data_IF_606781855564
#
_entry.id   IF_606781855564
#
_cell.length_a   1.000
_cell.length_b   1.000
_cell.length_c   1.000
_cell.angle_alpha   90.00
_cell.angle_beta   90.00
_cell.angle_gamma   90.00
#
_symmetry.space_group_name_H-M   'P 1'
#
loop_
_entity.id
_entity.type
_entity.pdbx_description
1 polymer ?
#
# COMPACT_ATOMS: atom_id res chain seq x y z
N UNK A 1 1.53 11.38 -3.08
CA UNK A 1 0.30 11.32 -4.08
C UNK A 1 0.98 11.21 -5.28
N UNK A 2 1.07 9.79 -6.08
CA UNK A 2 1.68 9.71 -7.12
C UNK A 2 0.27 8.85 -8.09
N UNK A 3 -0.50 8.81 -7.92
CA UNK A 3 -1.67 8.08 -8.48
C UNK A 3 -2.57 9.11 -8.95
N UNK A 4 -2.73 9.36 -10.42
CA UNK A 4 -3.63 10.59 -10.84
C UNK A 4 -4.89 10.14 -11.38
N UNK A 5 -5.84 11.24 -11.58
CA UNK A 5 -7.06 10.72 -12.33
C UNK A 5 -7.35 11.07 -13.40
N UNK A 6 -7.51 10.49 -14.85
CA UNK A 6 -7.69 10.98 -15.79
C UNK A 6 -9.49 11.94 -16.38
N UNK A 7 -9.72 12.08 -17.45
CA UNK A 7 -11.16 12.83 -17.57
C UNK A 7 -12.13 11.70 -17.51
N UNK A 8 -11.58 10.30 -18.03
CA UNK A 8 -12.30 8.71 -17.51
C UNK A 8 -12.33 8.31 -16.46
N UNK A 9 -11.86 8.85 -15.47
CA UNK A 9 -11.38 8.32 -13.80
C UNK A 9 -10.71 6.79 -14.20
N UNK A 10 -9.47 6.97 -14.95
CA UNK A 10 -8.57 6.01 -15.10
C UNK A 10 -7.31 6.67 -14.07
N UNK A 11 -6.95 5.75 -13.22
CA UNK A 11 -5.42 5.51 -12.52
C UNK A 11 -4.04 5.84 -13.31
N UNK A 12 -3.45 6.77 -13.55
CA UNK A 12 -2.31 7.06 -14.27
C UNK A 12 -1.51 7.74 -13.08
N UNK A 13 -0.20 6.48 -13.15
CA UNK A 13 1.10 6.80 -12.44
C UNK A 13 2.22 7.77 -12.86
N UNK A 14 2.36 8.48 -11.56
CA UNK A 14 3.54 9.70 -11.91
C UNK A 14 4.53 9.86 -11.49
N UNK A 15 5.41 10.86 -11.71
CA UNK A 15 6.33 10.48 -10.74
C UNK A 15 7.29 9.45 -10.43
N UNK A 16 8.18 9.37 -11.54
CA UNK A 16 9.47 7.72 -11.07
C UNK A 16 10.47 8.97 -10.81
N UNK A 17 10.38 9.71 -10.65
CA UNK A 17 11.91 10.62 -9.81
C UNK A 17 12.72 9.64 -8.89
N UNK A 18 11.92 8.67 -8.04
CA UNK A 18 12.84 7.37 -6.93
C UNK A 18 12.31 6.20 -7.74
N UNK A 19 12.28 6.14 -9.21
CA UNK A 19 12.07 4.51 -9.47
C UNK A 19 13.58 3.92 -9.56
N UNK A 20 13.61 2.89 -9.69
CA UNK A 20 14.84 1.68 -9.48
C UNK A 20 15.23 0.93 -10.56
N UNK A 21 15.76 1.04 -11.74
CA UNK A 21 16.21 -0.06 -12.66
C UNK A 21 16.51 -1.32 -11.88
N UNK A 22 15.99 -2.21 -12.10
CA UNK A 22 16.60 -3.33 -11.79
C UNK A 22 16.71 -4.26 -12.65
N UNK A 23 17.88 -5.21 -12.75
CA UNK A 23 18.44 -5.99 -14.04
C UNK A 23 17.35 -7.35 -13.74
N UNK A 24 16.85 -8.37 -14.50
CA UNK A 24 15.93 -9.75 -14.81
C UNK A 24 17.07 -10.57 -13.99
N UNK A 25 18.44 -10.46 -13.67
CA UNK A 25 19.03 -10.93 -12.24
C UNK A 25 19.07 -11.09 -11.32
N UNK A 26 19.08 -9.94 -10.93
CA UNK A 26 18.87 -8.98 -9.44
C UNK A 26 17.76 -8.21 -9.06
N UNK A 27 16.75 -9.61 -8.71
CA UNK A 27 15.25 -8.60 -7.88
C UNK A 27 15.65 -8.02 -6.72
N UNK A 28 16.46 -7.76 -5.98
CA UNK A 28 16.62 -7.03 -4.87
C UNK A 28 17.87 -6.33 -5.14
N UNK A 29 18.53 -5.22 -4.39
CA UNK A 29 19.80 -4.40 -4.66
C UNK A 29 19.89 -3.37 -2.58
N UNK A 30 20.85 -3.28 -2.69
CA UNK A 30 20.89 -2.17 -1.43
C UNK A 30 21.55 -0.86 -1.93
N UNK A 31 20.56 -0.08 -1.17
CA UNK A 31 21.07 1.74 -1.23
C UNK A 31 21.43 1.96 -0.04
N UNK A 32 22.20 3.08 0.02
CA UNK A 32 21.70 4.29 1.03
C UNK A 32 21.12 5.09 0.95
N UNK A 33 20.43 5.28 0.02
CA UNK A 33 19.54 6.69 -0.06
C UNK A 33 17.83 6.42 -0.18
N UNK A 34 17.96 6.36 1.08
CA UNK A 34 16.23 6.06 1.64
C UNK A 34 15.73 6.95 1.29
N UNK A 35 14.83 7.28 0.39
CA UNK A 35 13.82 7.73 0.11
C UNK A 35 12.26 7.95 -0.32
N UNK A 36 11.49 9.00 -0.08
CA UNK A 36 9.81 8.32 0.18
C UNK A 36 8.97 9.21 0.89
N UNK A 37 8.00 8.87 0.94
CA UNK A 37 6.90 9.17 1.57
C UNK A 37 6.91 8.38 3.04
N UNK A 38 7.12 8.29 3.94
CA UNK A 38 7.26 7.43 5.30
C UNK A 38 6.04 6.28 5.32
N UNK A 39 4.60 6.92 5.10
CA UNK A 39 3.66 5.53 5.85
C UNK A 39 3.38 4.76 4.30
N UNK A 40 4.57 5.25 2.79
CA UNK A 40 3.75 3.93 2.46
C UNK A 40 5.10 3.41 2.21
N UNK A 41 6.31 3.49 3.09
CA UNK A 41 7.62 2.86 2.85
C UNK A 41 7.62 1.24 3.83
N UNK A 42 7.95 0.13 2.76
CA UNK A 42 8.12 -0.95 3.69
C UNK A 42 8.88 -0.99 4.79
N UNK A 43 9.13 -1.88 5.36
CA UNK A 43 9.76 -1.93 6.25
C UNK A 43 11.54 -2.40 5.74
N UNK A 44 11.72 -3.31 4.75
CA UNK A 44 13.31 -3.35 4.53
C UNK A 44 13.32 -2.65 3.81
N UNK A 45 12.18 -1.82 2.95
CA UNK A 45 13.16 -0.30 2.21
C UNK A 45 13.70 0.78 3.05
N UNK A 46 13.01 1.00 4.31
CA UNK A 46 13.38 1.64 5.66
C UNK A 46 15.23 1.53 5.64
N UNK A 47 15.37 0.15 5.52
CA UNK A 47 16.31 -0.38 5.79
C UNK A 47 17.69 -0.16 4.80
N UNK A 48 17.25 0.10 3.72
CA UNK A 48 17.92 0.07 2.19
C UNK A 48 17.77 -0.81 1.53
N UNK A 49 17.22 -1.78 1.90
CA UNK A 49 16.59 -2.94 0.36
C UNK A 49 15.73 -2.14 0.02
N UNK A 50 15.70 -2.68 -1.78
CA UNK A 50 15.20 -2.50 -2.99
C UNK A 50 14.64 -3.63 -2.83
N UNK A 51 13.16 -3.47 -3.56
CA UNK A 51 12.59 -4.79 -4.37
C UNK A 51 11.59 -4.91 -4.94
N UNK A 52 11.04 -5.24 -5.96
CA UNK A 52 9.25 -5.09 -6.36
C UNK A 52 8.29 -5.10 -5.44
N UNK A 53 8.83 -6.05 -4.31
CA UNK A 53 7.80 -6.54 -3.42
C UNK A 53 7.71 -5.20 -2.29
N UNK A 54 8.30 -4.29 -2.28
CA UNK A 54 8.94 -2.73 -1.61
C UNK A 54 7.12 -2.06 -2.14
N UNK A 55 7.23 -2.22 -3.34
CA UNK A 55 6.36 -1.64 -4.30
C UNK A 55 4.51 -2.16 -4.12
N UNK A 56 4.68 -3.28 -3.72
CA UNK A 56 3.49 -4.45 -3.30
C UNK A 56 3.29 -3.36 -1.99
N UNK A 57 3.98 -3.50 -0.93
CA UNK A 57 3.36 -2.56 0.22
C UNK A 57 3.31 -1.43 0.55
N UNK A 58 3.52 -0.64 -0.34
CA UNK A 58 2.89 0.42 -0.57
C UNK A 58 2.01 0.73 -1.45
N UNK A 59 1.26 -0.22 -2.10
CA UNK A 59 -0.01 -0.03 -2.79
C UNK A 59 -1.24 -0.90 -2.15
N UNK A 60 -0.30 -1.71 -1.16
CA UNK A 60 -1.30 -2.62 -0.09
C UNK A 60 -1.80 -0.70 0.64
N UNK A 61 -1.08 0.12 1.47
CA UNK A 61 -1.05 1.39 2.36
C UNK A 61 -2.66 1.87 1.30
N UNK A 62 -2.06 2.14 -0.23
CA UNK A 62 -2.79 2.61 -1.13
C UNK A 62 -4.39 1.85 -1.57
N UNK A 63 -4.17 0.96 -1.00
CA UNK A 63 -5.52 0.19 -0.97
C UNK A 63 -7.04 0.74 -0.13
N UNK A 64 -5.46 0.33 1.30
CA UNK A 64 -6.47 0.80 2.78
C UNK A 64 -6.95 2.09 2.84
N UNK A 65 -6.22 3.19 2.19
CA UNK A 65 -6.75 4.75 1.99
C UNK A 65 -8.19 4.68 0.96
N UNK A 66 -7.97 3.55 -0.13
CA UNK A 66 -9.02 3.79 -1.25
C UNK A 66 -10.51 2.85 -0.08
N UNK A 67 -9.89 1.98 0.89
CA UNK A 67 -11.06 1.13 1.25
C UNK A 67 -11.66 1.92 2.15
N UNK A 68 -10.63 2.67 3.58
CA UNK A 68 -11.76 3.99 4.38
C UNK A 68 -11.90 4.82 4.34
N UNK A 69 -11.16 5.46 2.63
CA UNK A 69 -11.53 6.91 2.52
C UNK A 69 -10.92 8.08 2.78
N UNK A 70 -9.64 7.20 3.94
CA UNK A 70 -9.14 8.39 4.45
C UNK A 70 -7.51 8.57 3.89
N UNK A 71 -6.80 9.79 4.35
CA UNK A 71 -5.06 9.59 3.92
C UNK A 71 -4.16 8.47 4.88
N UNK A 72 -3.41 7.71 4.37
CA UNK A 72 -2.87 6.56 5.12
C UNK A 72 -2.14 7.78 6.25
N UNK A 73 -1.81 8.99 6.53
CA UNK A 73 -1.52 9.45 7.84
C UNK A 73 -2.70 9.66 9.05
N UNK A 74 -3.77 9.47 8.40
CA UNK A 74 -4.50 9.83 9.41
C UNK A 74 -5.14 8.32 9.57
N UNK A 75 -6.07 8.49 11.05
CA UNK A 75 -6.54 7.15 10.87
C UNK A 75 -7.87 7.12 10.68
N UNK A 76 -8.72 6.48 10.27
CA UNK A 76 -10.43 6.50 10.02
C UNK A 76 -10.98 7.06 11.29
N UNK A 77 -10.68 7.24 12.49
CA UNK A 77 -10.92 7.36 13.79
C UNK A 77 -10.66 8.94 13.93
N UNK A 78 -9.61 9.96 13.54
CA UNK A 78 -9.29 11.05 13.23
C UNK A 78 -8.21 11.34 14.37
N UNK A 79 -7.58 10.37 14.72
CA UNK A 79 -6.49 10.33 15.67
C UNK A 79 -4.61 10.81 14.81
N UNK A 80 -4.01 11.56 15.20
CA UNK A 80 -2.43 11.37 14.55
C UNK A 80 -2.21 9.82 13.80
N UNK A 81 -2.84 9.12 14.33
CA UNK A 81 -2.29 7.70 14.08
C UNK A 81 -2.38 7.35 12.31
N UNK A 82 -1.37 6.54 11.78
CA UNK A 82 -1.24 5.98 10.72
C UNK A 82 -2.41 4.83 10.93
N UNK A 83 -2.75 4.58 9.11
CA UNK A 83 -3.95 3.46 9.22
C UNK A 83 -3.14 2.30 9.28
N UNK A 84 -1.70 1.85 8.97
CA UNK A 84 -0.98 0.61 9.69
C UNK A 84 -0.90 0.27 11.39
N UNK A 85 -0.88 1.53 11.97
CA UNK A 85 -1.16 1.28 13.23
C UNK A 85 -2.68 0.93 13.80
N UNK A 86 -3.49 1.83 13.24
CA UNK A 86 -4.75 1.71 13.47
C UNK A 86 -5.30 0.40 13.16
N UNK A 87 -4.68 -0.82 12.25
CA UNK A 87 -5.28 -1.84 11.60
C UNK A 87 -5.06 -2.74 12.78
N UNK A 88 -4.14 -2.56 13.45
CA UNK A 88 -3.16 -3.16 14.24
C UNK A 88 -4.22 -2.88 15.83
N UNK A 89 -4.31 -2.55 15.94
CA UNK A 89 -5.37 -1.57 17.08
C UNK A 89 -6.57 -1.77 17.09
N UNK A 90 -7.47 -2.41 16.18
CA UNK A 90 -9.05 -2.19 15.67
C UNK A 90 -9.58 -3.01 15.63
N UNK A 91 -10.50 -3.21 16.34
CA UNK A 91 -11.04 -4.79 16.81
C UNK A 91 -12.55 -5.19 15.44
N UNK A 92 -12.73 -3.68 15.01
CA UNK A 92 -13.71 -3.91 13.94
C UNK A 92 -13.69 -2.29 13.16
N UNK A 93 -13.17 -3.20 11.79
CA UNK A 93 -12.71 -2.08 10.76
C UNK A 93 -13.95 -1.61 9.94
N UNK A 94 -15.00 -2.61 9.95
CA UNK A 94 -15.99 -2.65 8.77
C UNK A 94 -16.63 -1.23 9.50
N UNK A 95 -16.84 -1.21 10.09
CA UNK A 95 -17.87 0.22 10.46
C UNK A 95 -17.45 1.48 9.49
N UNK A 96 -16.11 1.67 8.90
CA UNK A 96 -15.29 3.11 8.74
C UNK A 96 -15.29 2.27 7.23
N UNK A 97 -15.80 1.73 6.81
CA UNK A 97 -15.67 1.62 4.96
C UNK A 97 -17.24 1.38 4.46
N UNK A 98 -18.08 0.96 4.91
CA UNK A 98 -19.55 1.01 4.57
C UNK A 98 -19.85 1.90 3.60
N UNK A 99 -19.43 3.59 4.11
CA UNK A 99 -19.81 4.54 3.20
C UNK A 99 -19.56 4.33 1.90
N UNK A 100 -18.29 3.58 1.30
CA UNK A 100 -17.91 3.63 0.04
C UNK A 100 -17.89 2.29 -0.88
N UNK A 101 -18.15 0.95 0.24
CA UNK A 101 -18.04 -0.11 -0.25
C UNK A 101 -19.42 -1.37 0.49
N UNK A 102 -19.38 -1.89 -0.34
CA UNK A 102 -20.40 -3.07 0.26
C UNK A 102 -19.46 -3.57 0.73
N UNK A 103 -20.04 -4.38 2.52
CA UNK A 103 -19.40 -5.36 3.48
C UNK A 103 -18.23 -6.32 2.71
N UNK A 104 -18.88 -7.05 1.66
CA UNK A 104 -18.12 -8.08 1.26
C UNK A 104 -17.23 -7.46 0.42
N UNK A 105 -17.24 -6.48 -0.56
CA UNK A 105 -16.28 -6.31 -1.20
C UNK A 105 -15.13 -5.14 -0.03
N UNK A 106 -15.45 -4.57 0.90
CA UNK A 106 -14.70 -3.70 1.55
C UNK A 106 -13.91 -4.79 2.54
N UNK A 107 -14.67 -5.68 3.18
CA UNK A 107 -13.80 -7.16 3.67
C UNK A 107 -12.51 -7.69 2.56
N UNK A 108 -13.06 -7.87 1.65
CA UNK A 108 -12.14 -9.10 0.66
C UNK A 108 -11.27 -7.49 0.39
N UNK A 109 -11.40 -6.50 0.07
CA UNK A 109 -9.69 -5.16 -0.21
C UNK A 109 -8.94 -5.34 0.94
N UNK A 110 -9.57 -5.39 2.02
CA UNK A 110 -8.80 -5.05 3.23
C UNK A 110 -8.20 -6.42 3.46
N UNK A 111 -8.46 -7.18 3.23
CA UNK A 111 -7.50 -8.82 3.61
C UNK A 111 -6.42 -8.83 2.35
N UNK A 112 -6.92 -8.56 1.37
CA UNK A 112 -6.41 -8.18 -0.04
C UNK A 112 -4.42 -7.19 0.76
N UNK A 113 -5.10 -6.11 1.35
CA UNK A 113 -4.26 -4.93 1.79
C UNK A 113 -3.14 -5.44 2.36
N UNK A 114 -3.99 -6.05 3.57
CA UNK A 114 -3.22 -6.59 4.78
C UNK A 114 -1.91 -7.42 4.48
N UNK A 115 -2.88 -8.48 3.32
CA UNK A 115 -1.40 -9.34 2.45
C UNK A 115 -0.48 -8.67 1.66
N UNK A 116 -0.95 -7.87 1.44
CA UNK A 116 0.06 -6.78 0.59
C UNK A 116 1.08 -6.19 1.74
N UNK A 117 0.46 -5.47 2.81
CA UNK A 117 1.60 -5.20 4.15
C UNK A 117 2.00 -5.69 4.96
N UNK A 118 1.79 -6.75 4.73
CA UNK A 118 2.70 -8.15 5.57
C UNK A 118 4.27 -7.30 5.91
N UNK A 119 4.94 -7.25 6.83
CA UNK A 119 6.15 -7.11 7.19
C UNK A 119 7.36 -7.96 6.76
N UNK A 120 6.85 -9.41 6.40
CA UNK A 120 7.89 -10.08 5.67
C UNK A 120 7.83 -9.93 3.87
N UNK A 121 8.48 -9.35 3.18
CA UNK A 121 8.31 -9.40 1.72
C UNK A 121 8.10 -10.67 1.13
N UNK A 122 8.52 -11.53 1.60
CA UNK A 122 8.17 -13.25 1.11
C UNK A 122 6.66 -13.40 0.83
N UNK A 123 6.26 -12.94 2.36
CA UNK A 123 4.71 -13.74 2.31
C UNK A 123 3.82 -12.66 2.00
N UNK A 124 4.21 -11.12 1.26
CA UNK A 124 3.26 -10.13 -0.34
C UNK A 124 3.01 -11.55 -1.84
N UNK A 125 1.91 -10.66 -1.77
CA UNK A 125 1.24 -11.68 -2.89
C UNK A 125 2.73 -10.56 -4.23
N UNK A 126 2.51 -11.73 -5.58
CA UNK A 126 3.13 -10.72 -6.68
C UNK A 126 2.38 -9.54 -7.05
N UNK A 127 2.81 -8.58 -7.52
CA UNK A 127 1.56 -7.45 -8.32
C UNK A 127 0.61 -8.63 -9.36
N UNK A 128 1.38 -9.02 -9.40
CA UNK A 128 0.31 -10.27 -11.04
C UNK A 128 -0.83 -10.83 -10.12
N UNK A 129 -0.68 -11.28 -8.74
CA UNK A 129 -1.57 -12.32 -7.61
C UNK A 129 -2.63 -10.73 -7.58
N UNK A 130 -2.00 -9.78 -6.96
CA UNK A 130 -2.82 -8.53 -6.71
C UNK A 130 -3.56 -8.54 -7.44
N UNK A 131 -3.42 -8.37 -9.02
CA UNK A 131 -4.16 -7.87 -9.90
C UNK A 131 -5.25 -8.90 -10.35
N UNK A 132 -5.01 -9.82 -9.85
CA UNK A 132 -6.39 -11.45 -10.00
C UNK A 132 -6.95 -11.19 -9.28
N UNK A 133 -7.06 -10.69 -8.07
CA UNK A 133 -7.79 -10.38 -7.22
C UNK A 133 -8.80 -9.12 -6.46
N UNK A 134 -8.53 -8.36 -8.18
CA UNK A 134 -9.21 -7.07 -7.97
C UNK A 134 -9.79 -7.27 -8.84
#
# INVERSE_FOLDING_TARGET
ANILLDQNWRGVLTDFGIARTLSLETTTVVTQRIVGTRVYMSPEYCTGLVSPSADVYSLGVVILELVFGCLALHSPKGSDTDIISFLDECDNTAEFYLSCWSRSDGERLEELAEKCTNPYRDQRPTIAKVLEKL
#
